data_IF_055038018775
#
_entry.id   IF_055038018775
#
_cell.length_a   1.000
_cell.length_b   1.000
_cell.length_c   1.000
_cell.angle_alpha   90.00
_cell.angle_beta   90.00
_cell.angle_gamma   90.00
#
_symmetry.space_group_name_H-M   'P 1'
#
loop_
_entity.id
_entity.type
_entity.pdbx_description
1 polymer ?
#
# COMPACT_ATOMS: atom_id res chain seq x y z
N UNK A 1 -3.51 3.71 -39.62
CA UNK A 1 -2.46 4.64 -38.66
C UNK A 1 -3.49 5.24 -37.66
N UNK A 2 -3.91 5.68 -36.68
CA UNK A 2 -4.75 7.45 -36.54
C UNK A 2 -4.52 7.29 -35.04
N UNK A 3 -3.33 8.01 -34.21
CA UNK A 3 -2.91 8.03 -33.46
C UNK A 3 -4.13 8.70 -32.43
N UNK A 4 -4.83 8.31 -31.38
CA UNK A 4 -5.53 8.57 -30.38
C UNK A 4 -5.15 9.35 -29.51
N UNK A 5 -4.93 10.80 -29.83
CA UNK A 5 -4.75 11.72 -28.87
C UNK A 5 -6.01 11.58 -27.42
N UNK A 6 -5.25 11.16 -26.40
CA UNK A 6 -5.94 11.22 -24.66
C UNK A 6 -6.28 12.74 -24.52
N UNK A 7 -7.23 13.55 -24.30
CA UNK A 7 -7.51 14.26 -23.47
C UNK A 7 -7.89 13.82 -22.33
N UNK A 8 -6.46 13.76 -21.76
CA UNK A 8 -7.06 13.81 -20.05
C UNK A 8 -7.99 15.43 -19.61
N UNK A 9 -9.30 15.00 -19.61
CA UNK A 9 -10.73 15.76 -18.93
C UNK A 9 -10.61 15.88 -17.40
N UNK A 10 -9.48 16.72 -16.84
CA UNK A 10 -10.11 17.36 -15.59
C UNK A 10 -11.27 17.43 -15.17
N UNK A 11 -12.09 16.48 -14.62
CA UNK A 11 -13.73 17.09 -14.34
C UNK A 11 -13.41 17.24 -12.80
N UNK A 12 -13.52 18.72 -12.60
CA UNK A 12 -13.46 19.75 -11.15
C UNK A 12 -15.16 19.41 -10.73
N UNK A 13 -14.81 18.28 -10.03
CA UNK A 13 -16.42 18.57 -8.93
C UNK A 13 -16.06 18.88 -7.69
N UNK A 14 -16.27 20.55 -8.04
CA UNK A 14 -16.41 21.27 -5.84
C UNK A 14 -17.35 20.57 -5.71
N UNK A 15 -17.23 20.10 -4.55
CA UNK A 15 -17.67 19.64 -3.22
C UNK A 15 -17.15 20.64 -1.89
N UNK A 16 -18.21 21.84 -1.81
CA UNK A 16 -17.59 22.73 -0.79
C UNK A 16 -18.08 21.80 0.35
N UNK A 17 -17.41 21.33 1.31
CA UNK A 17 -17.03 21.32 2.84
C UNK A 17 -16.24 21.74 3.31
N UNK A 18 -16.75 22.77 4.03
CA UNK A 18 -15.72 24.01 5.11
C UNK A 18 -15.57 23.43 5.87
N UNK A 19 -15.04 22.50 6.06
CA UNK A 19 -13.77 22.64 7.08
C UNK A 19 -12.78 23.67 7.14
N UNK A 20 -12.72 25.13 8.17
CA UNK A 20 -11.47 25.55 7.72
C UNK A 20 -10.20 25.16 8.41
N UNK A 21 -9.25 24.28 8.31
CA UNK A 21 -8.27 24.07 8.36
C UNK A 21 -7.54 25.12 9.11
N UNK A 22 -6.41 24.74 10.07
CA UNK A 22 -5.44 25.81 10.41
C UNK A 22 -4.77 26.61 9.12
N UNK A 23 -4.54 28.45 8.82
CA UNK A 23 -4.03 29.18 7.95
C UNK A 23 -2.96 28.92 8.14
N UNK A 24 -2.62 27.89 6.53
CA UNK A 24 -1.20 27.87 6.17
C UNK A 24 -0.44 28.61 5.84
N UNK A 25 0.94 29.07 5.91
CA UNK A 25 1.99 30.04 6.17
C UNK A 25 1.15 31.00 4.68
N UNK A 26 1.89 32.48 5.03
CA UNK A 26 1.36 33.69 4.28
C UNK A 26 1.71 33.26 2.96
N UNK A 27 1.24 33.11 1.84
CA UNK A 27 1.72 32.84 0.57
C UNK A 27 1.49 31.24 -0.25
N UNK A 28 1.29 30.28 0.54
CA UNK A 28 1.35 28.60 -0.20
C UNK A 28 -0.03 28.75 -0.75
N UNK A 29 -0.17 28.12 -2.01
CA UNK A 29 -1.20 27.81 -2.32
C UNK A 29 -2.10 26.66 -1.57
N UNK A 30 -4.00 26.87 -1.49
CA UNK A 30 -4.39 25.74 -1.16
C UNK A 30 -4.08 24.29 -1.81
N UNK A 31 -4.05 23.57 -0.29
CA UNK A 31 -3.76 21.73 -0.77
C UNK A 31 -5.12 21.29 -1.08
N UNK A 32 -5.10 20.70 -2.21
CA UNK A 32 -6.54 20.43 -2.97
C UNK A 32 -6.56 18.94 -3.11
N UNK A 33 -5.43 18.24 -3.39
CA UNK A 33 -5.37 16.81 -3.70
C UNK A 33 -6.04 15.64 -2.33
N UNK A 34 -7.21 15.06 -2.56
CA UNK A 34 -7.62 14.20 -1.78
C UNK A 34 -7.32 13.57 -0.56
N UNK A 35 -5.75 13.26 -0.79
CA UNK A 35 -5.46 12.61 0.28
C UNK A 35 -4.45 13.84 1.41
N UNK A 36 -4.30 13.82 2.46
CA UNK A 36 -3.88 14.70 3.24
C UNK A 36 -2.53 14.21 3.31
N UNK A 37 -1.64 15.39 3.41
CA UNK A 37 -0.36 15.75 2.77
C UNK A 37 0.78 14.82 3.79
N UNK A 38 0.52 14.56 5.04
CA UNK A 38 1.06 13.20 5.37
C UNK A 38 0.98 11.97 5.22
N UNK A 39 -0.40 11.45 4.56
CA UNK A 39 -0.17 10.27 4.10
C UNK A 39 1.27 10.15 2.35
N UNK A 40 1.52 11.67 2.06
CA UNK A 40 1.83 11.29 0.67
C UNK A 40 3.37 11.64 0.94
N UNK A 41 3.61 12.33 2.52
CA UNK A 41 5.34 11.90 2.85
C UNK A 41 6.07 10.93 2.81
N UNK A 42 5.00 9.62 3.12
CA UNK A 42 6.07 8.48 2.90
C UNK A 42 6.54 8.05 4.34
N UNK A 43 6.45 8.82 5.19
CA UNK A 43 7.88 8.51 6.05
C UNK A 43 7.60 7.32 6.84
N UNK A 44 6.79 6.22 6.92
CA UNK A 44 6.69 5.12 7.25
C UNK A 44 6.79 4.50 5.93
N UNK A 45 6.78 4.70 4.75
CA UNK A 45 7.29 3.81 3.88
C UNK A 45 5.83 3.30 3.32
N UNK A 46 4.70 3.20 3.73
CA UNK A 46 4.05 2.23 2.85
C UNK A 46 3.44 2.55 1.81
N UNK A 47 3.62 4.12 0.82
CA UNK A 47 3.22 3.95 -0.25
C UNK A 47 4.32 3.66 -0.99
N UNK A 48 5.59 3.75 -0.84
CA UNK A 48 7.31 3.06 -1.21
C UNK A 48 6.58 2.05 -2.26
N UNK A 49 6.93 2.79 -3.83
CA UNK A 49 6.79 2.41 -4.91
C UNK A 49 8.11 0.48 -4.73
N UNK A 50 7.74 -0.42 -5.01
CA UNK A 50 8.94 -1.70 -5.09
C UNK A 50 8.24 -2.11 -6.58
N UNK A 51 9.53 -2.04 -7.82
CA UNK A 51 8.93 -2.39 -8.98
C UNK A 51 10.21 -2.44 -10.09
N UNK A 52 10.36 -2.55 -11.56
CA UNK A 52 11.21 -2.83 -12.14
C UNK A 52 12.27 -1.50 -12.40
N UNK A 53 11.63 -0.56 -11.85
CA UNK A 53 11.94 0.99 -11.88
C UNK A 53 12.21 1.68 -10.77
N UNK A 54 11.52 0.45 -10.17
CA UNK A 54 12.24 1.45 -8.42
C UNK A 54 12.77 0.05 -7.36
N UNK A 55 13.84 -0.02 -7.67
CA UNK A 55 14.35 -0.84 -7.62
C UNK A 55 14.74 -0.90 -5.59
N UNK A 56 14.75 -1.74 -4.85
CA UNK A 56 15.16 -1.59 -3.59
C UNK A 56 16.40 -2.60 -3.32
N UNK A 57 17.35 -1.30 -2.11
CA UNK A 57 18.32 -2.28 -2.18
C UNK A 57 18.95 -3.70 -1.77
N UNK A 58 19.56 -4.19 -1.82
CA UNK A 58 19.89 -6.27 -2.02
C UNK A 58 20.19 -6.09 0.07
N UNK A 59 20.10 -4.85 0.59
CA UNK A 59 20.74 -4.93 2.07
C UNK A 59 19.41 -3.92 2.60
N UNK A 60 18.17 -3.70 1.90
CA UNK A 60 17.02 -3.47 2.70
C UNK A 60 15.89 -4.61 3.24
N UNK A 61 16.12 -4.20 4.84
CA UNK A 61 15.36 -5.13 5.54
C UNK A 61 14.69 -3.77 6.10
N UNK A 62 12.92 -4.35 6.50
CA UNK A 62 12.47 -3.47 7.48
C UNK A 62 12.79 -3.67 8.55
N UNK A 63 12.87 -2.84 9.58
CA UNK A 63 13.60 -2.57 10.98
C UNK A 63 12.15 -3.31 12.23
N UNK A 64 11.02 -3.01 11.79
CA UNK A 64 10.01 -3.51 12.59
C UNK A 64 9.14 -4.52 12.16
N UNK A 65 10.07 -5.60 11.26
CA UNK A 65 9.62 -6.86 10.79
C UNK A 65 9.12 -7.55 12.28
N UNK A 66 7.80 -7.99 12.85
CA UNK A 66 7.06 -8.79 13.25
C UNK A 66 6.60 -10.30 12.82
N UNK A 67 6.65 -11.47 13.67
CA UNK A 67 6.09 -12.77 13.67
C UNK A 67 4.99 -12.78 13.49
N UNK A 68 4.10 -12.91 12.26
CA UNK A 68 2.33 -13.21 11.90
C UNK A 68 2.06 -13.99 13.30
N UNK A 69 0.83 -13.57 13.15
CA UNK A 69 -0.21 -14.40 14.41
C UNK A 69 -1.19 -14.82 13.67
N UNK A 70 -1.39 -14.53 12.62
CA UNK A 70 -2.98 -14.88 12.01
C UNK A 70 -2.69 -16.54 11.28
N UNK A 71 -4.02 -17.10 10.42
CA UNK A 71 -3.73 -18.63 10.57
C UNK A 71 -2.78 -18.51 8.84
N UNK A 72 -1.85 -19.62 8.77
CA UNK A 72 -1.37 -19.24 7.55
C UNK A 72 -1.40 -21.42 7.25
N UNK A 73 -1.17 -21.23 5.71
CA UNK A 73 0.05 -22.36 5.38
C UNK A 73 0.42 -22.99 6.50
N UNK A 74 0.28 -24.54 5.72
CA UNK A 74 1.61 -25.49 6.93
C UNK A 74 2.68 -25.04 6.18
N UNK A 75 3.52 -24.73 4.91
CA UNK A 75 4.55 -24.73 4.81
C UNK A 75 4.90 -23.00 4.37
N UNK A 76 4.14 -22.39 4.99
CA UNK A 76 4.34 -20.74 4.93
C UNK A 76 5.63 -20.52 6.27
N UNK A 77 6.45 -21.63 6.97
CA UNK A 77 7.38 -21.49 7.52
C UNK A 77 6.91 -20.23 8.80
N UNK A 78 7.99 -19.08 9.28
CA UNK A 78 7.74 -18.05 10.10
C UNK A 78 7.80 -17.08 9.73
N UNK A 79 6.44 -16.73 8.60
CA UNK A 79 6.43 -15.52 8.21
C UNK A 79 6.04 -14.29 9.02
N UNK A 80 6.70 -13.31 8.35
CA UNK A 80 6.61 -12.13 8.94
C UNK A 80 6.65 -10.78 8.15
N UNK A 81 5.75 -9.79 8.45
CA UNK A 81 5.41 -8.40 8.12
C UNK A 81 5.67 -7.41 9.00
N UNK A 82 5.61 -6.17 8.60
CA UNK A 82 6.17 -4.90 9.38
C UNK A 82 4.45 -5.23 10.25
N UNK A 83 4.99 -4.48 11.43
CA UNK A 83 4.12 -4.60 12.35
C UNK A 83 2.70 -4.01 12.01
N UNK A 84 2.29 -2.69 11.42
CA UNK A 84 1.21 -2.05 11.06
C UNK A 84 0.39 -2.92 9.79
N UNK A 85 1.35 -3.47 9.18
CA UNK A 85 0.41 -4.87 8.06
C UNK A 85 0.10 -6.21 8.66
N UNK A 86 0.83 -6.13 9.88
CA UNK A 86 1.02 -7.90 10.83
C UNK A 86 -1.12 -7.34 11.44
N UNK A 87 -0.80 -5.63 11.87
CA UNK A 87 -2.28 -5.56 12.61
C UNK A 87 -3.47 -5.68 11.90
N UNK A 88 -3.14 -5.21 10.86
CA UNK A 88 -4.21 -5.22 9.54
C UNK A 88 -4.28 -6.38 9.02
N UNK A 89 -3.89 -7.38 9.18
CA UNK A 89 -3.78 -8.72 8.41
C UNK A 89 -4.84 -9.54 9.13
N UNK A 90 -4.48 -9.11 10.72
CA UNK A 90 -5.00 -10.32 11.55
C UNK A 90 -6.55 -9.52 11.61
N UNK A 91 -6.52 -8.13 11.79
CA UNK A 91 -8.46 -7.53 11.76
C UNK A 91 -9.19 -8.04 10.44
N UNK A 92 -8.07 -8.13 8.64
CA UNK A 92 -8.70 -8.54 8.19
C UNK A 92 -9.51 -9.51 8.13
N UNK A 93 -8.40 -10.88 8.54
CA UNK A 93 -8.70 -12.30 8.93
C UNK A 93 -9.88 -12.28 9.92
N UNK A 94 -9.96 -11.73 10.82
CA UNK A 94 -11.05 -11.49 11.91
C UNK A 94 -12.42 -11.53 10.86
N UNK A 95 -12.35 -10.10 9.99
CA UNK A 95 -13.50 -9.72 9.28
C UNK A 95 -13.94 -11.04 8.55
N UNK A 96 -13.28 -11.49 7.86
CA UNK A 96 -13.27 -12.47 6.59
C UNK A 96 -14.11 -13.66 7.11
N UNK A 97 -13.66 -14.69 8.83
CA UNK A 97 -14.18 -15.29 9.75
C UNK A 97 -14.81 -15.02 9.96
N UNK A 98 -15.58 -13.70 10.40
CA UNK A 98 -17.20 -13.31 10.60
C UNK A 98 -18.06 -13.18 9.38
N UNK A 99 -17.61 -12.99 8.41
CA UNK A 99 -18.73 -13.26 7.47
C UNK A 99 -18.73 -14.81 6.79
N UNK A 100 -18.10 -15.57 7.38
CA UNK A 100 -17.38 -17.21 6.92
C UNK A 100 -16.55 -17.61 6.40
N UNK A 101 -15.94 -16.67 5.61
CA UNK A 101 -14.31 -17.12 5.16
C UNK A 101 -13.09 -17.28 5.99
N UNK A 102 -12.97 -18.20 5.46
CA UNK A 102 -11.61 -18.45 6.17
C UNK A 102 -10.46 -18.44 5.39
N UNK A 103 -9.50 -17.32 5.94
CA UNK A 103 -7.91 -16.78 5.07
C UNK A 103 -6.95 -17.73 5.39
N UNK A 104 -5.57 -17.97 4.89
CA UNK A 104 -4.69 -18.77 5.42
C UNK A 104 -3.55 -17.71 4.30
N UNK A 105 -2.25 -17.37 5.17
CA UNK A 105 -1.04 -16.24 4.87
C UNK A 105 -0.33 -17.53 4.45
N UNK A 106 -0.34 -16.97 3.18
CA UNK A 106 0.73 -18.15 2.63
C UNK A 106 2.14 -17.81 2.01
N UNK A 107 2.80 -16.38 1.52
CA UNK A 107 3.90 -15.67 1.94
C UNK A 107 3.67 -14.41 2.16
N UNK A 108 4.51 -13.60 3.02
CA UNK A 108 5.04 -12.32 3.55
C UNK A 108 6.12 -12.11 3.14
N UNK A 109 6.97 -10.80 4.19
CA UNK A 109 8.41 -10.94 4.05
C UNK A 109 9.31 -12.03 3.07
N UNK A 110 10.06 -11.74 2.10
CA UNK A 110 10.58 -12.27 1.37
C UNK A 110 11.89 -11.46 1.56
N UNK A 111 13.24 -11.85 1.81
CA UNK A 111 14.49 -11.15 1.39
C UNK A 111 14.81 -11.24 -0.05
N UNK A 112 15.74 -10.23 -0.17
CA UNK A 112 16.25 -9.97 -1.61
C UNK A 112 17.04 -11.26 -2.14
N UNK A 113 17.70 -12.27 -1.29
CA UNK A 113 18.45 -12.79 -1.62
C UNK A 113 17.48 -14.41 -1.92
N UNK A 114 16.55 -14.51 -1.07
CA UNK A 114 15.07 -15.41 -1.88
C UNK A 114 14.39 -15.51 -2.96
N UNK A 115 14.35 -13.71 -3.17
CA UNK A 115 13.78 -13.26 -3.75
C UNK A 115 14.61 -13.43 -5.23
N UNK A 116 15.88 -13.25 -5.16
CA UNK A 116 16.95 -13.92 -6.91
C UNK A 116 17.11 -15.21 -6.68
N UNK A 117 17.09 -16.01 -5.72
CA UNK A 117 16.85 -17.39 -6.20
C UNK A 117 15.54 -17.68 -6.73
N UNK A 118 14.72 -17.63 -6.42
CA UNK A 118 13.32 -17.58 -7.34
C UNK A 118 13.09 -17.15 -8.56
N UNK A 119 13.51 -16.24 -8.78
CA UNK A 119 13.87 -15.40 -10.01
C UNK A 119 14.53 -15.79 -11.41
N UNK A 120 15.77 -16.35 -10.67
CA UNK A 120 16.61 -17.17 -11.16
C UNK A 120 16.35 -18.28 -11.65
N UNK A 121 15.87 -19.57 -10.73
CA UNK A 121 15.30 -20.85 -10.67
C UNK A 121 14.22 -20.87 -12.06
N UNK A 122 13.25 -19.86 -11.57
CA UNK A 122 12.24 -19.76 -12.80
C UNK A 122 12.70 -19.46 -14.19
N UNK A 123 13.85 -17.92 -14.65
CA UNK A 123 14.12 -17.96 -15.30
C UNK A 123 14.74 -19.37 -16.26
N UNK A 124 15.80 -19.65 -15.75
CA UNK A 124 16.96 -21.13 -15.91
C UNK A 124 15.59 -22.40 -16.63
N UNK A 125 14.13 -22.36 -15.74
CA UNK A 125 13.36 -23.47 -15.69
C UNK A 125 12.38 -23.21 -17.28
N UNK A 126 12.44 -21.64 -17.51
CA UNK A 126 11.59 -21.13 -18.37
C UNK A 126 12.42 -20.63 -19.89
N UNK A 127 13.70 -19.90 -19.29
CA UNK A 127 14.49 -19.68 -20.42
C UNK A 127 13.91 -18.18 -20.53
N UNK A 128 13.32 -17.49 -19.56
CA UNK A 128 12.75 -16.10 -20.41
C UNK A 128 11.71 -15.61 -19.09
N UNK A 129 11.67 -13.94 -18.67
CA UNK A 129 11.08 -14.05 -17.97
C UNK A 129 9.51 -14.46 -18.36
N UNK A 130 8.04 -14.33 -17.27
CA UNK A 130 6.85 -14.53 -17.73
C UNK A 130 6.04 -13.82 -16.82
N UNK A 131 6.26 -12.61 -16.12
CA UNK A 131 5.65 -11.54 -15.47
C UNK A 131 5.10 -12.45 -13.96
N UNK A 132 5.49 -13.26 -14.04
CA UNK A 132 5.11 -14.39 -12.32
C UNK A 132 5.66 -13.92 -11.00
N UNK A 133 7.02 -14.12 -11.15
CA UNK A 133 7.92 -13.67 -10.56
C UNK A 133 8.63 -12.08 -10.50
N UNK A 134 8.80 -11.30 -9.40
CA UNK A 134 9.39 -10.15 -9.55
C UNK A 134 10.51 -9.91 -9.92
N UNK A 135 11.51 -9.10 -10.29
CA UNK A 135 13.27 -9.25 -10.67
C UNK A 135 13.60 -8.74 -9.32
N UNK A 136 14.62 -9.03 -8.55
CA UNK A 136 15.27 -9.01 -7.16
C UNK A 136 15.25 -7.54 -7.14
N UNK A 137 14.60 -7.17 -5.86
CA UNK A 137 14.38 -5.53 -5.42
C UNK A 137 13.21 -5.12 -5.54
N UNK A 138 12.50 -5.91 -7.16
CA UNK A 138 11.16 -5.11 -7.57
C UNK A 138 10.20 -5.82 -6.36
N UNK A 139 10.20 -6.80 -5.83
CA UNK A 139 9.32 -7.22 -5.22
C UNK A 139 8.60 -6.29 -3.82
N UNK A 140 7.34 -6.54 -3.40
CA UNK A 140 6.25 -5.88 -2.53
C UNK A 140 6.70 -7.14 -1.21
N UNK A 141 7.29 -8.33 -1.57
CA UNK A 141 7.51 -8.83 -0.13
C UNK A 141 8.32 -8.17 0.07
N UNK A 142 9.95 -8.16 -0.33
CA UNK A 142 10.92 -7.15 0.43
C UNK A 142 10.64 -5.95 1.56
N UNK A 143 9.73 -5.27 0.92
CA UNK A 143 9.07 -4.37 1.53
C UNK A 143 8.37 -4.66 3.21
N UNK A 144 8.04 -6.07 3.48
CA UNK A 144 7.31 -6.31 4.43
C UNK A 144 6.04 -6.08 4.90
N UNK A 145 5.58 -5.30 3.52
CA UNK A 145 4.06 -5.09 3.39
C UNK A 145 3.15 -5.66 2.38
N UNK A 146 4.08 -6.89 1.50
CA UNK A 146 3.18 -7.60 0.76
C UNK A 146 2.73 -9.10 1.01
N UNK A 147 1.93 -9.75 0.86
CA UNK A 147 0.93 -10.89 1.32
C UNK A 147 0.37 -11.59 0.23
N UNK A 148 0.78 -12.83 0.14
CA UNK A 148 -0.04 -14.09 -0.57
C UNK A 148 -1.15 -14.51 0.29
N UNK A 149 -2.28 -14.31 0.15
CA UNK A 149 -3.54 -15.00 0.89
C UNK A 149 -4.20 -16.08 -0.04
N UNK A 150 -4.66 -17.34 0.55
CA UNK A 150 -5.47 -18.36 0.39
C UNK A 150 -6.35 -18.89 0.94
N UNK A 151 -7.33 -19.35 0.27
CA UNK A 151 -8.10 -20.33 1.36
C UNK A 151 -7.55 -21.97 1.58
N UNK A 152 -8.37 -22.91 2.58
CA UNK A 152 -7.55 -23.86 3.08
C UNK A 152 -7.24 -25.24 1.58
N UNK A 153 -7.97 -24.77 0.74
CA UNK A 153 -8.27 -26.11 -0.86
C UNK A 153 -7.18 -25.18 -1.39
N UNK A 154 -6.90 -23.60 -1.84
CA UNK A 154 -5.35 -22.95 -2.53
C UNK A 154 -4.68 -23.48 -2.04
N UNK A 155 -4.45 -23.39 -0.47
CA UNK A 155 -2.72 -24.06 0.12
C UNK A 155 -2.29 -25.17 -0.12
N UNK A 156 -3.00 -25.82 -0.32
CA UNK A 156 -2.87 -27.45 -0.88
C UNK A 156 -2.56 -27.65 -2.12
N UNK A 157 -3.07 -26.66 -3.51
CA UNK A 157 -2.36 -27.06 -4.66
C UNK A 157 -1.45 -26.52 -4.82
N UNK A 158 -0.57 -27.13 -6.18
CA UNK A 158 0.70 -26.65 -6.84
C UNK A 158 0.82 -26.19 -7.54
N UNK A 159 1.11 -24.89 -6.71
CA UNK A 159 1.13 -23.08 -6.96
C UNK A 159 0.04 -22.63 -7.22
N UNK A 160 0.29 -21.26 -7.13
CA UNK A 160 -0.88 -20.65 -7.54
C UNK A 160 -1.51 -20.07 -8.83
N UNK A 161 -2.64 -19.97 -9.20
CA UNK A 161 -2.99 -18.99 -10.27
C UNK A 161 -4.13 -18.63 -10.65
N UNK A 162 -4.64 -17.45 -11.55
CA UNK A 162 -5.81 -16.72 -11.63
C UNK A 162 -7.09 -17.19 -11.38
N UNK A 163 -6.75 -18.42 -11.78
CA UNK A 163 -8.77 -19.45 -11.38
C UNK A 163 -9.37 -18.99 -9.36
N UNK A 164 -7.96 -18.56 -8.84
CA UNK A 164 -8.35 -18.67 -7.23
C UNK A 164 -9.27 -17.55 -7.13
N UNK A 165 -9.10 -16.64 -8.22
CA UNK A 165 -10.22 -15.65 -8.26
C UNK A 165 -11.53 -15.57 -8.54
N UNK A 166 -12.37 -16.82 -9.06
CA UNK A 166 -13.68 -17.30 -8.64
C UNK A 166 -14.07 -17.79 -7.54
N UNK A 167 -12.98 -18.17 -6.33
CA UNK A 167 -13.61 -18.39 -4.79
C UNK A 167 -14.25 -17.64 -4.12
N UNK A 168 -14.78 -17.73 -3.45
CA UNK A 168 -15.39 -16.95 -2.08
C UNK A 168 -14.71 -15.77 -2.16
N UNK A 169 -13.81 -16.32 -1.25
CA UNK A 169 -12.59 -15.97 -0.57
C UNK A 169 -11.71 -14.74 -1.09
N UNK A 170 -11.36 -14.73 -2.43
CA UNK A 170 -10.80 -14.15 -3.20
C UNK A 170 -11.74 -12.90 -3.52
N UNK A 171 -12.90 -13.06 -3.69
CA UNK A 171 -13.47 -12.54 -4.17
C UNK A 171 -14.18 -11.22 -2.91
N UNK A 172 -14.60 -11.98 -1.57
CA UNK A 172 -14.40 -11.17 -0.63
C UNK A 172 -12.95 -10.14 -0.25
N UNK A 173 -12.15 -10.69 -0.73
CA UNK A 173 -10.53 -9.84 0.03
C UNK A 173 -10.49 -8.70 -1.24
N UNK A 174 -11.27 -9.03 -2.39
CA UNK A 174 -11.16 -7.98 -3.49
C UNK A 174 -11.71 -6.85 -3.44
N UNK A 175 -12.83 -7.03 -2.51
CA UNK A 175 -14.14 -6.01 -2.38
C UNK A 175 -13.63 -5.39 -0.83
N UNK A 176 -13.24 -5.86 -0.02
CA UNK A 176 -13.01 -5.53 1.12
C UNK A 176 -11.71 -5.19 1.72
N UNK A 177 -10.59 -5.50 1.08
CA UNK A 177 -8.95 -5.28 1.31
C UNK A 177 -8.59 -3.68 1.42
N UNK A 178 -9.01 -2.60 0.98
CA UNK A 178 -9.08 -1.12 1.91
C UNK A 178 -9.43 -0.91 2.56
N UNK A 179 -10.47 -1.52 3.26
CA UNK A 179 -10.96 -1.02 4.81
C UNK A 179 -10.14 -1.67 5.75
N UNK A 180 -9.06 -2.12 5.17
CA UNK A 180 -8.00 -2.69 6.18
C UNK A 180 -6.58 -2.08 5.45
N UNK A 181 -6.43 -1.26 5.07
CA UNK A 181 -5.61 -0.57 4.30
C UNK A 181 -4.65 -1.45 2.97
N UNK A 182 -5.23 -2.37 2.78
CA UNK A 182 -4.24 -3.30 1.81
C UNK A 182 -4.95 -2.58 0.16
N UNK A 183 -4.56 -2.85 -0.80
CA UNK A 183 -4.36 -2.67 -2.21
C UNK A 183 -4.81 -4.64 -2.53
N UNK A 184 -5.58 -4.81 -4.26
CA UNK A 184 -5.14 -5.93 -4.62
C UNK A 184 -4.13 -5.39 -5.83
N UNK A 185 -3.10 -5.79 -5.55
CA UNK A 185 -1.63 -5.33 -6.07
C UNK A 185 -1.61 -5.38 -7.43
N UNK A 186 -1.73 -6.53 -8.39
CA UNK A 186 -1.51 -6.90 -9.21
C UNK A 186 -3.40 -7.92 -10.25
N UNK A 187 -3.96 -5.81 -10.57
CA UNK A 187 -4.85 -6.17 -11.31
C UNK A 187 -4.78 -7.12 -12.85
N UNK A 188 -6.08 -7.42 -13.01
CA UNK A 188 -5.88 -7.86 -14.36
C UNK A 188 -5.97 -7.08 -15.86
N UNK A 189 -6.44 -6.00 -15.26
CA UNK A 189 -6.47 -5.25 -16.54
C UNK A 189 -5.35 -3.85 -16.61
N UNK A 190 -4.13 -4.28 -15.68
CA UNK A 190 -3.28 -3.64 -15.30
C UNK A 190 -1.30 -4.02 -15.33
N UNK A 191 -1.60 -4.97 -15.92
CA UNK A 191 -0.36 -5.81 -15.95
C UNK A 191 0.65 -4.99 -16.67
N UNK A 192 0.48 -4.01 -17.81
CA UNK A 192 0.97 -3.19 -18.50
C UNK A 192 1.48 -2.01 -17.71
N UNK A 193 1.31 -1.47 -16.55
CA UNK A 193 1.63 -0.90 -15.73
C UNK A 193 2.34 -1.37 -14.59
N UNK A 194 2.08 -2.32 -14.38
CA UNK A 194 2.85 -2.94 -13.01
C UNK A 194 3.76 -4.13 -13.57
N UNK A 195 4.13 -4.29 -14.59
CA UNK A 195 4.69 -5.61 -15.03
C UNK A 195 4.54 -6.60 -14.59
N UNK A 196 3.17 -6.99 -13.80
CA UNK A 196 3.26 -8.41 -12.80
C UNK A 196 1.83 -9.02 -13.56
N UNK A 197 1.77 -10.11 -13.72
CA UNK A 197 0.57 -10.92 -14.23
C UNK A 197 -0.55 -10.64 -13.24
N UNK A 198 -1.44 -10.93 -13.63
CA UNK A 198 -3.21 -10.62 -12.01
C UNK A 198 -2.99 -11.89 -11.69
N UNK A 199 -2.87 -11.53 -9.93
CA UNK A 199 -2.24 -12.15 -9.06
C UNK A 199 -3.63 -11.95 -7.81
N UNK A 200 -4.28 -12.91 -8.12
CA UNK A 200 -5.80 -12.21 -7.16
C UNK A 200 -5.54 -12.76 -5.42
N UNK A 201 -4.21 -13.28 -5.24
CA UNK A 201 -4.15 -13.88 -3.85
C UNK A 201 -3.16 -12.68 -3.23
N UNK A 202 -2.43 -11.77 -4.14
CA UNK A 202 -1.58 -10.78 -3.50
C UNK A 202 -2.18 -9.24 -3.33
N UNK A 203 -1.74 -9.06 -2.15
CA UNK A 203 -2.19 -7.84 -1.85
C UNK A 203 -0.86 -7.06 -1.07
N UNK A 204 -0.92 -5.55 -0.83
CA UNK A 204 -0.09 -4.71 -0.27
C UNK A 204 -0.43 -3.50 0.41
N UNK A 205 0.01 -3.65 1.56
CA UNK A 205 -0.56 -2.88 2.49
C UNK A 205 0.32 -1.24 2.18
N UNK A 206 -1.09 -0.44 2.42
CA UNK A 206 -0.56 1.24 1.76
C UNK A 206 -1.20 2.20 2.85
N UNK A 207 -1.78 1.48 3.91
CA UNK A 207 -2.83 2.48 4.78
C UNK A 207 -4.12 2.61 4.56
N UNK A 208 -4.75 2.98 5.56
CA UNK A 208 -6.59 2.87 5.03
C UNK A 208 -6.97 3.60 3.98
N UNK A 209 -6.45 4.68 4.07
CA UNK A 209 -6.77 6.62 3.37
C UNK A 209 -6.09 6.19 2.06
N UNK A 210 -4.90 5.87 1.84
CA UNK A 210 -4.44 5.61 0.57
C UNK A 210 -4.39 4.31 -0.10
N UNK A 211 -5.36 3.35 0.74
CA UNK A 211 -5.73 2.37 0.01
C UNK A 211 -7.23 1.79 -0.64
N UNK A 212 -8.51 3.17 0.48
CA UNK A 212 -9.41 3.36 -0.15
C UNK A 212 -9.33 4.06 -1.01
N UNK A 213 -8.42 5.17 -1.45
CA UNK A 213 -8.37 5.88 -2.71
C UNK A 213 -8.11 5.46 -4.05
N UNK A 214 -7.18 4.37 -4.12
CA UNK A 214 -6.32 3.51 -4.81
C UNK A 214 -7.66 2.70 -5.39
N UNK A 215 -8.13 1.95 -4.74
CA UNK A 215 -9.26 1.11 -5.07
C UNK A 215 -10.21 1.64 -5.61
N UNK A 216 -10.95 2.32 -5.12
CA UNK A 216 -12.37 3.50 -5.77
C UNK A 216 -11.99 3.96 -6.81
N UNK A 217 -11.09 4.56 -7.19
CA UNK A 217 -10.14 5.34 -8.14
C UNK A 217 -9.64 3.98 -9.40
N UNK A 218 -9.50 2.68 -9.00
CA UNK A 218 -9.13 1.96 -9.63
C UNK A 218 -8.20 1.88 -10.55
N UNK A 219 -7.10 2.03 -9.40
CA UNK A 219 -5.31 2.46 -10.03
C UNK A 219 -4.55 1.43 -9.27
N UNK A 220 -3.57 1.33 -10.41
CA UNK A 220 -2.46 0.64 -9.69
C UNK A 220 -1.40 1.71 -8.70
N UNK A 221 -0.73 1.07 -7.79
CA UNK A 221 0.27 1.48 -6.97
C UNK A 221 1.36 2.52 -7.99
N UNK A 222 1.52 2.14 -9.24
CA UNK A 222 2.37 2.93 -10.06
C UNK A 222 1.83 4.05 -10.41
N UNK A 223 0.54 3.84 -11.10
CA UNK A 223 -0.62 5.41 -11.30
C UNK A 223 -0.63 6.05 -10.00
N UNK A 224 -1.18 5.69 -8.79
CA UNK A 224 -1.19 6.26 -7.89
C UNK A 224 0.39 7.14 -7.53
N UNK A 225 1.53 6.70 -7.84
CA UNK A 225 2.79 7.09 -7.00
C UNK A 225 2.70 7.97 -8.42
N UNK A 226 2.59 8.09 -9.87
CA UNK A 226 2.59 9.01 -10.55
C UNK A 226 1.78 10.24 -10.91
N UNK A 227 0.53 9.79 -10.21
CA UNK A 227 -0.58 10.68 -9.39
C UNK A 227 -0.13 12.01 -8.35
N UNK A 228 0.10 11.37 -7.53
CA UNK A 228 0.14 12.04 -6.34
C UNK A 228 1.47 12.93 -6.54
N UNK A 229 2.41 12.45 -7.35
CA UNK A 229 3.87 12.85 -7.75
C UNK A 229 3.63 13.87 -8.64
N UNK A 230 3.41 13.92 -10.06
CA UNK A 230 2.94 15.00 -10.45
C UNK A 230 1.72 15.91 -9.73
N UNK A 231 1.04 15.98 -8.96
CA UNK A 231 0.36 17.08 -8.13
C UNK A 231 1.09 17.64 -7.17
N UNK A 232 1.96 17.18 -6.65
CA UNK A 232 2.97 17.76 -5.76
C UNK A 232 3.99 18.89 -6.67
N UNK A 233 4.14 18.34 -7.87
CA UNK A 233 5.38 19.15 -8.40
C UNK A 233 4.69 19.96 -9.29
N UNK A 234 3.65 19.99 -9.28
CA UNK A 234 2.24 21.25 -9.81
C UNK A 234 2.45 22.33 -8.82
N UNK A 235 1.91 21.67 -7.60
CA UNK A 235 1.67 22.72 -6.51
C UNK A 235 2.74 23.25 -6.34
N UNK A 236 4.25 22.91 -6.24
CA UNK A 236 5.07 23.21 -5.40
C UNK A 236 5.70 24.27 -6.97
N UNK A 237 5.51 24.22 -8.03
CA UNK A 237 5.33 25.22 -9.49
C UNK A 237 4.26 25.99 -9.00
N UNK A 238 3.27 26.33 -8.39
CA UNK A 238 2.12 27.20 -8.15
C UNK A 238 2.90 28.03 -6.56
N UNK A 239 3.89 27.91 -6.06
CA UNK A 239 4.60 28.81 -4.78
C UNK A 239 4.17 27.85 -3.94
N UNK A 240 4.04 26.12 -3.54
CA UNK A 240 3.85 25.72 -2.71
C UNK A 240 5.36 25.03 -2.20
N UNK A 241 5.32 24.75 -0.87
CA UNK A 241 6.28 23.89 -0.87
C UNK A 241 6.25 22.91 0.43
N UNK A 242 6.00 21.57 -0.57
CA UNK A 242 5.68 20.28 0.18
C UNK A 242 6.08 20.26 1.40
N UNK A 243 7.47 20.11 1.97
CA UNK A 243 8.31 20.11 3.35
C UNK A 243 7.83 20.91 3.96
N UNK A 244 7.73 22.18 3.92
CA UNK A 244 7.09 23.08 4.61
C UNK A 244 5.95 22.85 5.13
N UNK A 245 4.86 22.41 4.07
CA UNK A 245 3.69 21.92 4.37
C UNK A 245 3.85 21.27 5.69
N UNK A 246 4.33 20.04 5.59
CA UNK A 246 4.87 18.52 6.35
C UNK A 246 5.03 19.79 7.61
N UNK A 247 6.10 20.39 8.16
CA UNK A 247 6.71 20.33 9.00
C UNK A 247 5.50 21.94 9.77
N UNK A 248 4.44 22.47 9.17
CA UNK A 248 3.47 23.51 9.72
C UNK A 248 2.60 22.42 10.27
N UNK A 249 1.97 21.56 9.56
CA UNK A 249 0.76 20.45 9.91
C UNK A 249 1.24 19.88 11.28
N UNK A 250 2.39 19.17 11.43
CA UNK A 250 3.29 18.49 12.11
C UNK A 250 3.31 19.27 13.55
N UNK A 251 3.40 20.57 13.79
CA UNK A 251 3.55 21.57 14.98
C UNK A 251 2.17 21.69 15.19
N UNK A 252 1.29 22.06 14.65
CA UNK A 252 -0.36 21.83 14.55
C UNK A 252 -1.00 20.58 15.90
N UNK A 253 -1.17 19.60 15.09
CA UNK A 253 -0.94 17.99 15.71
C UNK A 253 -0.05 18.27 17.04
N UNK A 254 0.84 18.36 17.34
CA UNK A 254 1.63 18.51 18.42
C UNK A 254 0.86 19.27 19.68
N UNK A 255 0.16 20.15 19.36
CA UNK A 255 -0.40 20.96 20.26
C UNK A 255 -1.52 20.97 21.00
N UNK A 256 -2.30 20.23 20.75
CA UNK A 256 -3.02 19.56 21.34
C UNK A 256 -3.92 18.63 21.49
N UNK A 257 -2.94 18.34 22.79
CA UNK A 257 -3.17 17.54 24.24
C UNK A 257 -2.62 18.47 25.14
N UNK A 258 -3.52 19.40 25.59
CA UNK A 258 -3.67 19.79 26.77
C UNK A 258 -4.36 18.82 28.13
N UNK A 259 -3.84 18.15 28.58
CA UNK A 259 -4.26 17.82 29.58
C UNK A 259 -4.70 18.38 30.88
N UNK A 260 -5.92 18.90 31.24
CA UNK A 260 -6.37 19.29 32.46
C UNK A 260 -6.31 18.64 33.32
N UNK A 261 -5.57 18.66 34.27
CA UNK A 261 -5.70 18.14 36.22
C UNK A 261 -7.15 18.61 36.48
N UNK A 262 -7.23 17.64 37.64
CA UNK A 262 -8.65 18.04 38.12
C UNK A 262 -8.58 19.26 39.25
N UNK A 263 -6.95 19.75 39.37
CA UNK A 263 -6.94 21.00 40.11
C UNK A 263 -6.76 22.01 39.41
N UNK A 264 -6.76 22.08 38.29
CA UNK A 264 -6.92 23.32 37.51
C UNK A 264 -4.94 23.48 37.18
N UNK A 265 -3.81 23.22 37.18
CA UNK A 265 -2.77 23.45 36.81
C UNK A 265 -2.59 22.72 35.02
N UNK A 266 -2.29 23.41 34.20
CA UNK A 266 -1.92 23.39 32.83
C UNK A 266 -0.63 22.89 32.67
N UNK A 267 -0.38 21.14 32.47
CA UNK A 267 0.79 20.30 32.23
C UNK A 267 1.32 20.24 30.88
N UNK A 268 1.57 21.08 29.92
CA UNK A 268 1.78 20.91 28.60
C UNK A 268 3.05 19.79 28.69
N UNK A 269 2.42 18.70 28.50
CA UNK A 269 3.31 17.18 27.86
C UNK A 269 3.59 17.87 26.55
N UNK A 270 4.34 18.01 25.64
CA UNK A 270 4.69 17.89 24.10
C UNK A 270 5.39 16.28 23.97
N UNK A 271 5.00 15.56 23.20
CA UNK A 271 5.10 14.53 22.47
C UNK A 271 5.75 15.01 20.95
N UNK A 272 6.88 14.14 20.59
CA UNK A 272 7.21 13.92 19.77
C UNK A 272 6.98 12.95 18.54
#
# INVERSE_FOLDING_TARGET
MTVRRFTLLLLLAALLSSAAGPALGEGMPAWEYPLEPEILDDYDQYITLANRTHLLSGDYVPADLVNTTCKKASDAGKPQLRQAANDAINAMFAAAQEDGYTLYLKSAYRSYKTQKTMYNTRLERLGRDDGLVSYPGASDHQTGLGVDILNLEWTKKDGMNKNFAATGEAQWMAAHCQEFGFILRYMEDKEEQTGIKFEPWHFRYVGPEAAAYIMENHLSLEEFTEEWQAYINAWEAAGGNFRQLIIERSKVNAVTVIDVSDDGEEEVSIFY
#
